data_IF_561183344467
#
_entry.id   IF_561183344467
#
_cell.length_a   1.000
_cell.length_b   1.000
_cell.length_c   1.000
_cell.angle_alpha   90.00
_cell.angle_beta   90.00
_cell.angle_gamma   90.00
#
_symmetry.space_group_name_H-M   'P 1'
#
loop_
_entity.id
_entity.type
_entity.pdbx_description
1 polymer ?
#
# COMPACT_ATOMS: atom_id res chain seq x y z
N UNK A 1 58.75 -39.15 -9.17
CA UNK A 1 57.34 -38.60 -8.82
C UNK A 1 57.40 -37.25 -7.99
N UNK A 2 57.82 -35.93 -8.67
CA UNK A 2 58.43 -34.64 -7.41
C UNK A 2 56.95 -34.55 -6.77
N UNK A 3 56.69 -34.02 -5.81
CA UNK A 3 55.60 -33.79 -4.81
C UNK A 3 55.15 -32.46 -5.36
N UNK A 4 55.53 -31.70 -5.98
CA UNK A 4 54.81 -30.43 -6.59
C UNK A 4 53.89 -31.17 -7.62
N UNK A 5 54.19 -32.31 -8.51
CA UNK A 5 53.46 -32.85 -9.47
C UNK A 5 52.03 -33.45 -8.28
N UNK A 6 52.07 -33.71 -7.55
CA UNK A 6 51.10 -34.64 -6.60
C UNK A 6 50.52 -33.45 -6.23
N UNK A 7 50.53 -32.46 -6.30
CA UNK A 7 49.71 -31.37 -5.19
C UNK A 7 49.07 -30.26 -6.47
N UNK A 8 49.53 -30.92 -7.70
CA UNK A 8 48.46 -30.30 -9.08
C UNK A 8 48.88 -28.42 -9.37
N UNK A 9 49.99 -28.51 -9.13
CA UNK A 9 51.01 -26.80 -8.77
C UNK A 9 50.77 -25.73 -8.32
N UNK A 10 49.95 -26.48 -7.04
CA UNK A 10 49.80 -25.65 -5.76
C UNK A 10 51.23 -25.30 -4.66
N UNK A 11 51.76 -24.16 -4.47
CA UNK A 11 52.62 -23.65 -3.05
C UNK A 11 52.60 -24.49 -2.40
N UNK A 12 53.77 -25.56 -2.01
CA UNK A 12 53.56 -26.34 -0.85
C UNK A 12 53.75 -25.16 0.45
N UNK A 13 53.77 -24.30 0.61
CA UNK A 13 53.41 -22.97 1.47
C UNK A 13 52.11 -23.00 1.67
N UNK A 14 51.15 -22.78 1.14
CA UNK A 14 49.96 -22.41 1.17
C UNK A 14 48.90 -23.64 1.70
N UNK A 15 49.93 -24.89 1.17
CA UNK A 15 48.85 -26.25 1.52
C UNK A 15 49.06 -26.38 3.39
N UNK A 16 50.46 -25.88 3.32
CA UNK A 16 51.32 -25.89 4.75
C UNK A 16 49.89 -24.61 6.04
N UNK A 17 50.11 -23.54 4.93
CA UNK A 17 49.19 -22.70 5.92
C UNK A 17 47.29 -23.59 6.06
N UNK A 18 46.92 -24.10 5.04
CA UNK A 18 45.65 -24.47 4.93
C UNK A 18 45.43 -25.76 6.37
N UNK A 19 46.43 -26.49 5.69
CA UNK A 19 46.62 -27.75 6.98
C UNK A 19 46.77 -27.71 8.47
N UNK A 20 47.70 -26.10 8.58
CA UNK A 20 47.98 -26.01 9.86
C UNK A 20 46.86 -24.70 10.18
N UNK A 21 45.97 -24.63 9.70
CA UNK A 21 44.52 -23.93 9.99
C UNK A 21 43.37 -24.99 10.20
N UNK A 22 43.34 -26.18 9.86
CA UNK A 22 42.43 -27.14 10.26
C UNK A 22 43.14 -27.64 11.52
N UNK A 23 44.30 -27.69 11.41
CA UNK A 23 45.07 -28.45 12.52
C UNK A 23 44.90 -27.80 13.72
N UNK A 24 44.95 -26.35 14.02
CA UNK A 24 44.62 -25.33 14.97
C UNK A 24 43.41 -25.35 15.17
N UNK A 25 42.29 -25.60 14.20
CA UNK A 25 40.93 -25.41 14.31
C UNK A 25 40.02 -26.71 14.71
N UNK A 26 40.97 -28.25 14.57
CA UNK A 26 40.65 -29.84 14.81
C UNK A 26 39.69 -29.84 15.41
N UNK A 27 39.53 -29.35 16.75
CA UNK A 27 38.47 -29.37 17.76
C UNK A 27 37.36 -29.03 17.01
N UNK A 28 37.25 -27.67 16.68
CA UNK A 28 35.83 -27.20 16.26
C UNK A 28 35.35 -27.92 14.78
N UNK A 29 36.45 -28.14 14.16
CA UNK A 29 35.83 -29.09 13.00
C UNK A 29 35.36 -30.68 13.47
N UNK A 30 35.66 -30.88 14.45
CA UNK A 30 35.42 -32.32 14.83
C UNK A 30 33.83 -31.86 15.51
N UNK A 31 33.28 -31.04 15.96
CA UNK A 31 32.28 -30.93 16.84
C UNK A 31 31.44 -30.51 15.59
N UNK A 32 31.56 -29.77 14.85
CA UNK A 32 30.65 -29.78 13.93
C UNK A 32 30.64 -30.78 12.97
N UNK A 33 31.46 -31.70 12.74
CA UNK A 33 31.45 -32.46 12.40
C UNK A 33 30.89 -33.43 12.64
N UNK A 34 30.79 -33.71 13.99
CA UNK A 34 29.55 -34.71 15.09
C UNK A 34 28.70 -34.10 14.76
N UNK A 35 28.26 -33.08 15.02
CA UNK A 35 26.78 -32.25 14.89
C UNK A 35 26.12 -32.35 13.60
N UNK A 36 26.97 -32.43 12.77
CA UNK A 36 26.44 -32.82 11.20
C UNK A 36 26.63 -34.38 10.66
N UNK A 37 27.02 -35.26 11.67
CA UNK A 37 26.94 -36.46 11.36
C UNK A 37 25.78 -37.18 12.54
N UNK A 38 25.15 -36.20 13.25
CA UNK A 38 24.10 -36.76 14.59
C UNK A 38 22.86 -36.23 13.81
N UNK A 39 22.61 -35.26 12.64
CA UNK A 39 21.62 -34.50 11.56
C UNK A 39 20.56 -35.49 11.34
N UNK A 40 19.71 -36.02 11.44
CA UNK A 40 18.87 -37.08 10.96
C UNK A 40 18.76 -36.62 9.37
N UNK A 41 19.01 -37.82 8.26
CA UNK A 41 19.01 -37.75 6.61
C UNK A 41 17.83 -36.33 6.06
N UNK A 42 16.75 -36.60 7.19
CA UNK A 42 15.81 -35.71 6.75
C UNK A 42 16.43 -34.21 6.60
N UNK A 43 16.99 -34.08 7.94
CA UNK A 43 17.44 -32.28 8.11
C UNK A 43 18.67 -32.08 7.08
N UNK A 44 19.20 -32.70 6.95
CA UNK A 44 20.83 -32.55 6.18
C UNK A 44 20.49 -32.50 4.52
N UNK A 45 18.82 -32.85 4.01
CA UNK A 45 17.65 -32.41 3.00
C UNK A 45 17.25 -31.15 3.07
N UNK A 46 17.05 -30.85 4.07
CA UNK A 46 16.39 -29.50 4.77
C UNK A 46 17.46 -28.58 4.46
N UNK A 47 18.24 -28.75 4.69
CA UNK A 47 19.53 -27.61 5.58
C UNK A 47 20.04 -27.34 3.53
N UNK A 48 20.10 -28.46 3.07
CA UNK A 48 20.48 -28.46 1.15
C UNK A 48 19.22 -27.62 0.71
N UNK A 49 17.97 -27.61 0.67
CA UNK A 49 17.01 -27.06 0.30
C UNK A 49 16.88 -25.34 0.97
N UNK A 50 17.43 -25.39 2.03
CA UNK A 50 17.28 -23.77 3.11
C UNK A 50 17.46 -22.59 1.65
N UNK A 51 18.76 -22.67 1.10
CA UNK A 51 19.28 -21.68 0.27
C UNK A 51 17.75 -21.25 -0.74
N UNK A 52 17.20 -22.36 -1.46
CA UNK A 52 16.73 -22.15 -2.68
C UNK A 52 15.18 -21.82 -2.27
N UNK A 53 14.64 -22.41 -0.63
CA UNK A 53 13.65 -21.69 -0.14
C UNK A 53 13.57 -20.30 0.51
N UNK A 54 14.71 -20.24 0.92
CA UNK A 54 15.10 -18.48 1.56
C UNK A 54 15.16 -17.81 0.05
N UNK A 55 15.49 -18.00 -1.21
CA UNK A 55 15.31 -17.37 -2.61
C UNK A 55 14.16 -17.16 -2.75
N UNK A 56 13.14 -18.29 -2.68
CA UNK A 56 11.94 -17.78 -3.39
C UNK A 56 10.96 -17.47 -2.24
N UNK A 57 11.15 -17.18 -0.87
CA UNK A 57 10.97 -15.73 0.69
C UNK A 57 11.05 -14.94 0.19
N UNK A 58 12.43 -14.39 -0.22
CA UNK A 58 12.80 -13.16 -0.50
C UNK A 58 12.26 -12.53 -1.89
N UNK A 59 12.13 -13.18 -3.22
CA UNK A 59 11.47 -12.90 -4.01
C UNK A 59 10.00 -12.75 -3.82
N UNK A 60 9.45 -13.37 -3.55
CA UNK A 60 7.49 -13.42 -2.91
C UNK A 60 7.46 -11.84 -2.57
N UNK A 61 8.45 -11.88 -1.60
CA UNK A 61 8.31 -10.69 -0.77
C UNK A 61 8.59 -9.55 -1.15
N UNK A 62 10.06 -9.01 -1.46
CA UNK A 62 9.91 -8.00 -3.17
C UNK A 62 8.69 -8.02 -3.98
N UNK A 63 8.18 -9.20 -4.57
CA UNK A 63 6.84 -8.65 -5.24
C UNK A 63 6.08 -8.46 -4.47
N UNK A 64 5.36 -8.88 -3.32
CA UNK A 64 4.59 -8.46 -2.28
C UNK A 64 4.65 -6.94 -2.28
N UNK A 65 6.07 -6.37 -2.24
CA UNK A 65 6.11 -4.86 -2.04
C UNK A 65 5.97 -4.20 -3.35
N UNK A 66 6.61 -4.58 -4.00
CA UNK A 66 6.26 -3.90 -5.32
C UNK A 66 4.05 -3.69 -5.63
N UNK A 67 4.10 -4.80 -5.44
CA UNK A 67 2.51 -5.12 -5.17
C UNK A 67 1.43 -3.64 -4.74
N UNK A 68 2.23 -3.51 -3.15
CA UNK A 68 1.36 -2.91 -2.52
C UNK A 68 1.61 -1.35 -2.79
N UNK A 69 3.18 -1.24 -3.37
CA UNK A 69 3.57 0.42 -3.67
C UNK A 69 2.82 0.71 -4.94
N UNK A 70 2.29 -0.35 -5.94
CA UNK A 70 1.53 0.03 -6.98
C UNK A 70 -0.07 0.24 -6.51
N UNK A 71 -0.87 -0.58 -5.73
CA UNK A 71 -1.97 -0.52 -4.94
C UNK A 71 -2.15 1.26 -4.13
N UNK A 72 -1.18 1.49 -3.31
CA UNK A 72 -0.74 2.53 -3.13
C UNK A 72 -0.65 3.82 -3.66
N UNK A 73 0.04 3.79 -5.00
CA UNK A 73 0.37 4.74 -6.24
C UNK A 73 -1.26 5.12 -6.40
N UNK A 74 -1.76 3.85 -6.61
CA UNK A 74 -3.20 3.64 -7.60
C UNK A 74 -4.24 4.57 -6.44
N UNK A 75 -4.64 4.47 -5.44
CA UNK A 75 -5.18 5.21 -4.52
C UNK A 75 -4.87 6.19 -4.42
N UNK A 76 -3.69 7.06 -4.09
CA UNK A 76 -3.33 8.07 -3.84
C UNK A 76 -2.41 9.06 -4.67
N UNK A 77 -1.64 8.39 -5.48
CA UNK A 77 -0.98 9.18 -6.45
C UNK A 77 0.78 8.78 -6.02
N UNK A 78 1.16 8.96 -6.76
CA UNK A 78 3.23 8.95 -6.01
C UNK A 78 3.15 10.07 -5.38
N UNK A 79 2.74 11.17 -5.78
CA UNK A 79 2.63 12.14 -4.90
C UNK A 79 1.90 12.88 -3.82
N UNK A 80 1.13 11.28 -3.45
CA UNK A 80 -0.19 11.55 -2.00
C UNK A 80 -1.34 12.32 -2.20
N UNK A 81 -1.41 13.05 -4.12
CA UNK A 81 -1.92 13.82 -4.03
C UNK A 81 -3.20 13.13 -5.36
N UNK A 82 -3.18 12.49 -5.74
CA UNK A 82 -3.56 11.42 -7.30
C UNK A 82 -4.39 10.96 -6.80
N UNK A 83 -4.51 9.62 -7.94
CA UNK A 83 -5.10 8.85 -7.63
C UNK A 83 -6.60 8.38 -7.56
N UNK A 84 -7.45 7.57 -6.62
CA UNK A 84 -8.55 7.55 -6.59
C UNK A 84 -9.22 8.38 -5.58
N UNK A 85 -8.61 8.62 -4.84
CA UNK A 85 -8.31 10.24 -3.46
C UNK A 85 -8.44 11.51 -4.20
N UNK A 86 -8.39 11.58 -5.86
CA UNK A 86 -8.16 13.04 -6.03
C UNK A 86 -9.06 13.15 -6.09
N UNK A 87 -9.66 11.93 -7.36
CA UNK A 87 -10.94 12.43 -8.13
C UNK A 87 -12.52 12.12 -7.45
N UNK A 88 -12.27 11.31 -5.57
CA UNK A 88 -12.79 11.95 -4.29
C UNK A 88 -13.22 12.77 -4.21
N UNK A 89 -11.94 13.76 -4.44
CA UNK A 89 -11.88 14.92 -3.46
C UNK A 89 -12.52 15.72 -4.35
N UNK A 90 -12.31 15.81 -5.72
CA UNK A 90 -12.82 16.78 -7.04
C UNK A 90 -14.44 16.41 -7.39
N UNK A 91 -14.85 14.89 -6.80
CA UNK A 91 -16.36 15.04 -6.84
C UNK A 91 -16.83 15.67 -5.27
N UNK A 92 -16.73 15.81 -4.55
CA UNK A 92 -17.14 16.39 -3.34
C UNK A 92 -16.85 18.13 -3.27
N UNK A 93 -16.05 18.45 -4.13
CA UNK A 93 -15.57 20.01 -4.63
C UNK A 93 -17.27 20.13 -5.41
N UNK A 94 -17.28 19.30 -6.29
CA UNK A 94 -18.50 19.40 -7.33
C UNK A 94 -20.01 19.28 -6.48
N UNK A 95 -19.91 18.70 -5.74
CA UNK A 95 -21.31 18.17 -5.00
C UNK A 95 -21.28 19.68 -4.52
N UNK A 96 -20.68 20.38 -3.49
CA UNK A 96 -20.41 21.24 -3.33
C UNK A 96 -20.92 22.39 -3.60
N UNK A 97 -20.75 22.52 -4.80
CA UNK A 97 -20.99 23.59 -6.11
C UNK A 97 -22.25 22.82 -6.68
N UNK A 98 -22.68 22.27 -6.31
CA UNK A 98 -24.23 21.59 -7.26
C UNK A 98 -25.13 22.15 -5.79
N UNK A 99 -24.53 22.03 -4.39
CA UNK A 99 -25.72 22.14 -3.28
C UNK A 99 -25.92 23.82 -3.46
N UNK A 100 -24.92 24.56 -3.21
CA UNK A 100 -24.82 26.25 -3.60
C UNK A 100 -25.89 26.18 -4.83
N UNK A 101 -25.57 26.20 -5.76
CA UNK A 101 -26.65 26.22 -7.15
C UNK A 101 -28.04 25.88 -6.15
N UNK A 102 -28.80 24.38 -5.93
CA UNK A 102 -29.66 24.23 -5.18
C UNK A 102 -30.16 25.36 -4.36
N UNK A 103 -29.46 25.75 -3.37
CA UNK A 103 -29.60 26.73 -2.22
C UNK A 103 -30.32 28.00 -2.89
N UNK A 104 -29.25 28.84 -4.39
CA UNK A 104 -29.66 29.71 -4.96
C UNK A 104 -31.18 29.71 -5.56
N UNK A 105 -31.69 28.20 -6.06
CA UNK A 105 -32.86 28.14 -6.58
C UNK A 105 -33.44 28.07 -5.70
N UNK A 106 -33.71 27.56 -4.76
CA UNK A 106 -34.31 27.46 -3.56
C UNK A 106 -34.95 28.94 -3.02
N UNK A 107 -34.27 29.77 -2.77
CA UNK A 107 -34.17 31.03 -2.94
C UNK A 107 -34.88 31.57 -3.66
N UNK A 108 -34.88 31.44 -4.97
CA UNK A 108 -35.58 32.04 -6.31
C UNK A 108 -36.88 31.55 -6.38
N UNK A 109 -37.58 30.73 -6.29
CA UNK A 109 -38.43 30.24 -5.64
C UNK A 109 -39.49 30.52 -4.59
N UNK A 110 -38.53 31.35 -3.42
CA UNK A 110 -39.18 31.66 -2.11
C UNK A 110 -39.53 33.59 -2.83
N UNK A 111 -38.54 33.95 -3.23
CA UNK A 111 -38.64 35.27 -3.85
C UNK A 111 -39.99 35.12 -5.07
N UNK A 112 -40.41 34.12 -5.82
CA UNK A 112 -41.20 33.93 -6.83
C UNK A 112 -43.04 33.71 -5.64
N UNK A 113 -42.58 32.85 -5.03
CA UNK A 113 -43.20 32.56 -3.95
C UNK A 113 -43.94 34.40 -3.19
N UNK A 114 -43.25 34.59 -2.53
CA UNK A 114 -43.31 36.23 -2.16
C UNK A 114 -43.89 37.23 -2.96
N UNK A 115 -43.40 37.04 -4.46
CA UNK A 115 -44.34 38.00 -5.38
C UNK A 115 -45.83 37.51 -5.80
N UNK A 116 -45.49 36.09 -5.99
CA UNK A 116 -47.33 35.44 -6.44
C UNK A 116 -48.04 35.75 -5.43
N UNK A 117 -47.41 35.96 -4.19
CA UNK A 117 -48.64 36.01 -2.91
C UNK A 117 -49.22 37.24 -2.88
N UNK A 118 -48.78 38.43 -3.57
CA UNK A 118 -48.87 39.75 -3.83
C UNK A 118 -50.55 39.98 -5.07
N UNK A 119 -50.79 38.68 -5.40
CA UNK A 119 -51.56 38.49 -6.78
C UNK A 119 -52.69 37.94 -5.92
N UNK A 120 -54.01 39.14 -6.14
CA UNK A 120 -55.09 38.62 -5.24
C UNK A 120 -55.85 37.60 -6.52
N UNK A 121 -56.50 36.64 -5.70
CA UNK A 121 -57.29 35.49 -6.38
C UNK A 121 -56.39 34.35 -6.92
N UNK A 122 -55.28 34.45 -7.81
CA UNK A 122 -54.35 33.00 -7.60
C UNK A 122 -53.26 32.84 -6.55
N UNK A 123 -52.77 33.89 -6.24
CA UNK A 123 -51.44 33.97 -5.18
C UNK A 123 -50.88 33.37 -4.06
N UNK A 124 -52.58 33.36 -3.50
CA UNK A 124 -51.94 32.09 -2.32
C UNK A 124 -51.75 30.80 -2.46
N UNK A 125 -52.42 29.69 -3.43
CA UNK A 125 -52.40 28.71 -3.69
C UNK A 125 -51.03 28.25 -4.51
N UNK A 126 -50.95 29.45 -5.29
CA UNK A 126 -49.19 29.13 -6.36
C UNK A 126 -48.40 29.81 -5.44
N UNK A 127 -48.39 30.34 -3.95
CA UNK A 127 -47.21 31.07 -3.59
C UNK A 127 -46.83 29.72 -2.65
N UNK A 128 -47.70 28.92 -2.25
CA UNK A 128 -47.48 27.77 -0.74
C UNK A 128 -47.07 26.83 -1.72
N UNK A 129 -47.46 27.07 -2.81
CA UNK A 129 -46.53 25.06 -3.72
C UNK A 129 -45.21 25.59 -4.40
N UNK A 130 -45.06 27.25 -4.22
CA UNK A 130 -43.78 27.48 -4.45
C UNK A 130 -42.71 27.51 -3.30
N UNK A 131 -43.70 27.85 -2.34
CA UNK A 131 -42.81 27.78 -0.92
C UNK A 131 -42.53 26.15 -0.60
N UNK A 132 -43.38 25.21 -0.48
CA UNK A 132 -43.45 23.72 -0.16
C UNK A 132 -42.39 23.19 -1.39
N UNK A 133 -42.84 23.46 -2.32
CA UNK A 133 -41.18 23.32 -3.26
C UNK A 133 -39.84 23.83 -3.21
N UNK A 134 -39.81 25.03 -2.59
CA UNK A 134 -38.17 25.62 -2.30
C UNK A 134 -37.93 25.15 -0.97
N UNK A 135 -39.11 24.31 -0.32
CA UNK A 135 -38.39 23.82 1.02
C UNK A 135 -37.75 22.41 0.41
N UNK A 136 -38.22 21.41 -0.17
CA UNK A 136 -38.13 20.36 -1.12
C UNK A 136 -36.54 20.47 -1.46
N UNK A 137 -36.11 21.57 -2.85
CA UNK A 137 -35.21 21.59 -3.25
C UNK A 137 -33.73 21.87 -1.61
N UNK A 138 -33.81 23.01 -0.72
CA UNK A 138 -33.19 22.76 0.57
C UNK A 138 -32.66 21.74 1.31
N UNK A 139 -33.85 20.77 0.85
CA UNK A 139 -33.70 19.41 1.53
C UNK A 139 -32.64 18.29 0.68
N UNK A 140 -33.01 18.68 -0.61
CA UNK A 140 -32.04 17.87 -1.48
C UNK A 140 -30.77 18.33 -1.37
N UNK A 141 -30.42 19.67 -1.11
CA UNK A 141 -29.42 20.46 -1.17
C UNK A 141 -28.52 19.99 0.64
N UNK A 142 -29.02 19.63 0.98
CA UNK A 142 -28.99 19.36 2.57
C UNK A 142 -27.86 17.76 2.39
N UNK A 143 -29.04 16.55 1.46
CA UNK A 143 -28.68 15.68 1.35
C UNK A 143 -27.51 15.75 0.76
N UNK A 144 -27.03 16.79 -0.67
CA UNK A 144 -25.96 16.71 -1.68
C UNK A 144 -24.98 16.88 -0.68
N UNK A 145 -24.89 18.16 0.19
CA UNK A 145 -23.96 18.42 1.42
C UNK A 145 -23.30 17.20 2.17
N UNK A 146 -24.10 16.53 2.59
CA UNK A 146 -23.74 15.58 3.25
C UNK A 146 -23.10 14.34 2.80
N UNK A 147 -23.71 13.92 1.15
CA UNK A 147 -22.93 13.24 0.38
C UNK A 147 -21.18 13.73 0.08
N UNK A 148 -21.32 15.04 0.18
CA UNK A 148 -19.89 15.89 -0.50
C UNK A 148 -19.19 15.56 0.77
N UNK A 149 -19.44 15.60 1.70
CA UNK A 149 -18.99 15.40 2.95
C UNK A 149 -18.51 13.88 3.62
N UNK A 150 -19.07 12.73 3.09
CA UNK A 150 -18.64 11.21 2.83
C UNK A 150 -17.57 11.22 2.06
N UNK A 151 -18.08 11.89 1.30
CA UNK A 151 -16.52 11.64 -0.13
C UNK A 151 -15.08 12.31 0.39
N UNK A 152 -15.45 13.43 0.62
CA UNK A 152 -14.06 14.24 1.87
C UNK A 152 -13.85 13.18 2.77
N UNK A 153 -14.52 12.48 3.31
CA UNK A 153 -13.63 11.59 4.39
C UNK A 153 -13.61 10.39 3.99
N UNK A 154 -13.81 9.84 3.19
CA UNK A 154 -13.65 8.73 2.06
C UNK A 154 -12.31 8.83 1.49
N UNK A 155 -11.94 9.98 0.99
CA UNK A 155 -10.96 10.42 0.15
C UNK A 155 -9.59 10.33 1.66
N UNK A 156 -9.83 10.91 2.26
CA UNK A 156 -9.35 10.67 3.84
C UNK A 156 -8.46 9.26 4.09
N UNK A 157 -9.86 8.44 4.09
CA UNK A 157 -9.14 7.29 4.36
C UNK A 157 -8.27 6.16 3.06
N UNK A 158 -8.70 6.81 2.08
CA UNK A 158 -8.06 6.52 1.02
C UNK A 158 -6.16 6.73 1.22
N UNK A 159 -6.30 8.15 1.66
CA UNK A 159 -4.69 8.47 1.96
C UNK A 159 -4.18 7.84 2.64
N UNK A 160 -4.77 7.66 3.91
CA UNK A 160 -3.92 6.45 5.04
C UNK A 160 -3.99 5.38 4.32
N UNK A 161 -5.05 4.55 3.83
CA UNK A 161 -5.06 3.22 3.67
C UNK A 161 -3.32 3.58 2.23
N UNK A 162 -3.34 4.44 1.12
CA UNK A 162 -1.94 4.21 0.70
C UNK A 162 -0.92 4.81 1.06
N UNK A 163 -0.83 5.58 2.30
CA UNK A 163 0.35 5.52 3.06
C UNK A 163 1.14 3.89 3.85
N UNK A 164 -0.52 3.63 4.41
CA UNK A 164 0.00 2.26 5.06
C UNK A 164 -0.21 0.97 3.56
N UNK A 165 0.10 1.42 2.74
CA UNK A 165 0.59 0.53 1.75
C UNK A 165 1.88 0.39 1.22
N UNK A 166 2.00 2.19 1.21
CA UNK A 166 3.26 2.29 0.33
C UNK A 166 4.72 1.61 1.40
N UNK A 167 4.40 2.10 3.27
CA UNK A 167 4.75 1.70 4.29
C UNK A 167 5.14 -0.29 3.78
N UNK A 168 4.21 -0.61 3.69
CA UNK A 168 4.02 -2.47 4.06
C UNK A 168 4.89 -2.42 2.67
N UNK A 169 4.59 -2.32 1.62
CA UNK A 169 5.49 -1.95 0.45
C UNK A 169 7.26 -1.87 0.69
N UNK A 170 7.97 -0.65 1.04
CA UNK A 170 9.48 -1.02 1.62
C UNK A 170 9.57 -1.57 2.55
N UNK A 171 8.80 -2.30 3.05
CA UNK A 171 9.54 -3.11 4.46
C UNK A 171 9.31 -4.58 4.07
N UNK A 172 8.44 -4.39 3.31
CA UNK A 172 7.91 -6.04 2.23
C UNK A 172 9.71 -6.28 1.53
N UNK A 173 9.31 -4.82 0.58
CA UNK A 173 11.17 -5.00 0.04
C UNK A 173 12.02 -5.14 0.19
N UNK A 174 12.53 -4.63 1.86
CA UNK A 174 14.14 -4.64 2.78
C UNK A 174 13.88 -5.41 2.98
N UNK A 175 12.75 -6.65 3.35
CA UNK A 175 12.65 -7.64 4.07
C UNK A 175 13.06 -8.85 3.05
N UNK A 176 13.18 -8.42 1.94
CA UNK A 176 12.86 -9.08 0.43
C UNK A 176 14.06 -9.26 0.21
N UNK A 177 15.05 -8.19 -0.03
CA UNK A 177 16.60 -7.87 0.12
C UNK A 177 16.74 -8.11 0.84
N UNK A 178 16.96 -8.45 2.35
CA UNK A 178 17.82 -8.88 2.98
C UNK A 178 17.69 -10.26 3.11
N UNK A 179 16.77 -10.89 2.97
CA UNK A 179 16.90 -12.24 2.47
C UNK A 179 17.99 -12.85 1.33
N UNK A 180 17.79 -11.85 0.94
CA UNK A 180 18.68 -12.00 -0.88
C UNK A 180 19.76 -11.84 -0.20
N UNK A 181 20.58 -11.04 0.76
CA UNK A 181 21.86 -10.53 1.01
C UNK A 181 22.41 -11.62 1.83
N UNK A 182 21.82 -12.59 2.67
CA UNK A 182 21.81 -13.50 3.52
C UNK A 182 22.40 -14.57 3.00
N UNK A 183 21.77 -14.82 1.52
CA UNK A 183 22.15 -16.01 0.56
C UNK A 183 23.68 -15.60 -0.35
N UNK A 184 23.83 -14.59 -0.18
CA UNK A 184 25.13 -14.30 -1.61
C UNK A 184 24.71 -13.64 -2.27
#
# INVERSE_FOLDING_TARGET
>A
MDIGDLLGGRDLNDVKKAVGFVLENSDDFEKVLKLVKDLPDDALEFIGKLPQLLTTIGGGLAEAGEQAAKAAGALVGDDGEGGARKALAGSATTMHAAKDRLKDAAGMLLGLAGELDKIPGIGDAAAKRLNDGSGQVSGVATEVESLAGNLQDLSGILASVGEALSGLGSKLSESGGTVKTLLG
#
